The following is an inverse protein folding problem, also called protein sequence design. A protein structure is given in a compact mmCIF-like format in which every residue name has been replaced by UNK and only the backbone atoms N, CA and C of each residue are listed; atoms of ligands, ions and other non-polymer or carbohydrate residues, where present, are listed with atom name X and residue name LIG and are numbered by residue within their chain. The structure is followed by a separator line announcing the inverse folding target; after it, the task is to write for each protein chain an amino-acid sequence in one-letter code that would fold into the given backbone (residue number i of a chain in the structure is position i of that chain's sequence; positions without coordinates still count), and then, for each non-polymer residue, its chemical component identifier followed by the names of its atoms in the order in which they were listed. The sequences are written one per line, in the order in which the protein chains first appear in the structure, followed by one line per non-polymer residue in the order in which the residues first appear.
data_IF_353785013770
#
_entry.id   IF_353785013770
#
_cell.length_a   1.000
_cell.length_b   1.000
_cell.length_c   1.000
_cell.angle_alpha   90.00
_cell.angle_beta   90.00
_cell.angle_gamma   90.00
#
_symmetry.space_group_name_H-M   'P 1'
#
loop_
_entity.id
_entity.type
_entity.pdbx_description
1 polymer ?
#
# COMPACT_ATOMS: atom_id res chain seq x y z
N UNK A 1 13.30 7.87 1.33
CA UNK A 1 12.36 7.67 1.01
C UNK A 1 12.63 5.77 1.01
N UNK A 2 11.71 5.43 1.68
CA UNK A 2 11.79 3.86 1.65
C UNK A 2 10.99 3.67 0.70
N UNK A 3 11.66 2.33 0.13
CA UNK A 3 10.37 1.60 -1.10
C UNK A 3 10.72 -0.18 -0.74
N UNK A 4 9.76 -0.35 -0.74
CA UNK A 4 9.69 -1.46 -0.56
C UNK A 4 9.03 -3.15 -1.93
N UNK A 5 9.96 -3.71 -2.67
CA UNK A 5 9.03 -4.40 -3.68
C UNK A 5 9.44 -5.41 -3.55
N UNK A 6 8.08 -6.11 -3.71
CA UNK A 6 7.89 -7.40 -3.33
C UNK A 6 7.26 -8.51 -4.35
N UNK A 7 6.77 -9.61 -4.18
CA UNK A 7 6.17 -10.56 -4.65
C UNK A 7 5.69 -10.75 -3.91
N UNK A 8 4.33 -11.00 -4.43
CA UNK A 8 2.83 -11.63 -3.50
C UNK A 8 1.89 -12.69 -4.11
N UNK A 9 2.31 -13.68 -3.55
CA UNK A 9 1.19 -15.01 -4.05
C UNK A 9 -0.20 -14.60 -3.74
N UNK A 10 -1.03 -14.30 -4.09
CA UNK A 10 -2.61 -14.35 -4.15
C UNK A 10 -3.26 -15.42 -5.37
N UNK A 11 -4.26 -16.42 -4.56
CA UNK A 11 -4.56 -16.55 -5.25
C UNK A 11 -3.72 -18.22 -6.09
N UNK A 12 -3.03 -18.36 -6.18
CA UNK A 12 -1.92 -19.20 -6.83
C UNK A 12 -1.13 -18.37 -8.23
N UNK A 13 -1.65 -16.70 -8.19
CA UNK A 13 -1.11 -16.09 -8.70
C UNK A 13 -0.25 -14.81 -8.19
N UNK A 14 0.74 -15.38 -8.57
CA UNK A 14 2.12 -13.75 -8.20
C UNK A 14 2.23 -12.96 -8.65
N UNK A 15 2.20 -11.88 -8.16
CA UNK A 15 2.14 -10.67 -8.50
C UNK A 15 3.04 -9.66 -7.86
N UNK A 16 4.02 -9.00 -8.31
CA UNK A 16 5.00 -8.25 -8.30
C UNK A 16 4.51 -6.92 -7.65
N UNK A 17 4.52 -6.20 -6.85
CA UNK A 17 4.16 -4.81 -6.27
C UNK A 17 5.24 -4.48 -5.80
N UNK A 18 5.57 -3.19 -6.01
CA UNK A 18 6.31 -1.66 -5.68
C UNK A 18 5.76 -0.82 -4.79
N UNK A 19 5.89 -0.77 -3.40
CA UNK A 19 5.55 0.16 -2.49
C UNK A 19 6.60 1.34 -2.01
N UNK A 20 5.72 1.94 -2.09
CA UNK A 20 6.45 3.68 -1.81
C UNK A 20 5.64 4.63 -0.71
N UNK A 21 6.57 5.74 -0.02
CA UNK A 21 6.25 6.06 1.00
C UNK A 21 6.38 7.75 0.60
N UNK A 22 5.33 8.44 -0.04
CA UNK A 22 5.79 9.50 0.16
C UNK A 22 5.16 10.92 1.24
N UNK A 23 6.33 10.97 1.89
CA UNK A 23 6.41 11.48 3.34
C UNK A 23 5.93 13.10 3.03
N UNK A 24 6.16 13.43 2.15
CA UNK A 24 5.66 14.92 1.73
C UNK A 24 3.79 15.03 1.85
N UNK A 25 3.70 14.04 1.41
CA UNK A 25 2.69 14.03 0.90
C UNK A 25 1.63 13.40 1.71
N UNK A 26 1.71 13.00 2.44
CA UNK A 26 1.15 11.44 3.83
C UNK A 26 0.31 10.38 3.06
N UNK A 27 0.98 9.91 1.42
CA UNK A 27 0.31 9.20 0.79
C UNK A 27 1.22 8.15 0.50
N UNK A 28 0.79 6.65 0.08
CA UNK A 28 1.42 5.67 -0.04
C UNK A 28 1.33 5.39 -0.77
N UNK A 29 2.16 4.52 -2.73
CA UNK A 29 2.18 4.56 -3.50
C UNK A 29 1.91 3.47 -3.99
N UNK A 30 1.38 2.47 -4.63
CA UNK A 30 1.51 0.93 -4.96
C UNK A 30 1.38 1.07 -6.36
N UNK A 31 2.37 0.12 -6.98
CA UNK A 31 2.58 0.13 -8.49
C UNK A 31 3.04 -0.92 -8.30
N UNK A 32 1.58 -1.91 -9.27
CA UNK A 32 1.53 -3.39 -9.67
C UNK A 32 1.03 -3.00 -11.54
N UNK A 33 1.33 -4.02 -12.13
CA UNK A 33 0.94 -4.13 -13.96
C UNK A 33 1.56 -2.93 -14.19
N UNK A 34 2.17 -2.06 -14.29
CA UNK A 34 1.89 -0.75 -14.36
C UNK A 34 1.24 0.64 -13.96
N UNK A 35 0.05 -0.23 -13.53
CA UNK A 35 -0.86 0.95 -12.61
C UNK A 35 -0.52 1.30 -11.28
N UNK A 36 -1.03 2.74 -10.95
CA UNK A 36 -0.69 3.32 -9.87
C UNK A 36 -1.86 3.49 -9.20
N UNK A 37 -1.83 2.76 -7.76
CA UNK A 37 -2.61 2.74 -6.57
C UNK A 37 -2.57 3.81 -5.25
N UNK A 38 -3.18 4.72 -5.04
CA UNK A 38 -2.70 5.98 -3.55
C UNK A 38 -3.56 5.36 -2.77
N UNK A 39 -2.71 5.21 -1.29
CA UNK A 39 -3.65 4.84 -0.50
C UNK A 39 -2.87 6.34 0.64
N UNK A 40 -3.84 6.47 1.29
CA UNK A 40 -3.81 7.34 2.63
C UNK A 40 -4.31 7.10 3.48
N UNK A 41 -3.73 7.39 5.43
CA UNK A 41 -4.42 7.15 6.17
C UNK A 41 -5.95 8.15 5.99
N UNK A 42 -6.78 7.78 6.86
CA UNK A 42 -8.11 9.07 7.63
C UNK A 42 -7.55 9.50 8.54
N UNK A 43 -8.31 10.32 9.43
CA UNK A 43 -7.99 10.84 10.96
C UNK A 43 -8.33 9.85 11.90
N UNK A 44 -8.90 8.54 11.80
CA UNK A 44 -9.42 7.37 12.11
C UNK A 44 -7.83 6.20 11.87
N UNK A 45 -7.10 6.53 11.43
CA UNK A 45 -5.83 5.54 10.91
C UNK A 45 -6.44 4.68 10.12
N UNK A 46 -7.58 4.89 9.34
CA UNK A 46 -7.84 3.69 8.54
C UNK A 46 -7.46 3.91 7.35
N UNK A 47 -6.73 2.97 6.49
CA UNK A 47 -6.05 3.08 5.45
C UNK A 47 -7.16 3.17 4.11
N UNK A 48 -7.31 3.78 3.22
CA UNK A 48 -8.01 3.81 1.97
C UNK A 48 -7.27 3.93 0.86
N UNK A 49 -8.02 3.44 -0.06
CA UNK A 49 -7.55 3.67 -1.22
C UNK A 49 -8.01 5.04 -1.82
N UNK A 50 -7.32 6.06 -2.42
CA UNK A 50 -8.20 7.23 -2.48
C UNK A 50 -8.08 7.34 -4.57
N UNK A 51 -7.09 6.62 -5.18
CA UNK A 51 -6.77 6.86 -5.98
C UNK A 51 -6.31 5.59 -6.87
N UNK A 52 -6.91 5.63 -8.25
CA UNK A 52 -6.15 4.00 -9.14
C UNK A 52 -7.48 2.98 -9.61
N UNK A 53 -7.20 2.16 -10.30
CA UNK A 53 -7.90 1.10 -10.87
C UNK A 53 -8.27 0.20 -8.85
N UNK A 54 -9.47 -0.13 -9.15
CA UNK A 54 -10.32 -0.73 -8.10
C UNK A 54 -9.38 -2.09 -7.86
N UNK A 55 -8.98 -2.76 -7.12
CA UNK A 55 -8.34 -4.10 -6.77
C UNK A 55 -9.64 -5.31 -6.96
N UNK A 56 -9.79 -5.46 -7.97
CA UNK A 56 -10.81 -6.71 -7.76
C UNK A 56 -9.90 -8.00 -7.62
N UNK A 57 -8.56 -8.57 -7.14
CA UNK A 57 -8.41 -8.97 -6.68
C UNK A 57 -9.00 -9.86 -5.02
N UNK A 58 -9.89 -10.81 -4.86
CA UNK A 58 -9.89 -10.84 -3.35
C UNK A 58 -8.71 -11.31 -2.78
N UNK A 59 -8.87 -10.53 -1.55
CA UNK A 59 -7.11 -10.50 -0.43
C UNK A 59 -5.93 -10.01 -0.84
N UNK A 60 -5.79 -9.17 -1.83
CA UNK A 60 -4.84 -8.67 -2.76
C UNK A 60 -4.75 -7.28 -1.54
N UNK A 61 -6.15 -6.32 -1.37
CA UNK A 61 -6.17 -5.46 -1.28
C UNK A 61 -6.02 -5.41 0.44
N UNK A 62 -6.44 -6.57 1.35
CA UNK A 62 -6.10 -6.67 2.48
C UNK A 62 -4.49 -7.15 2.73
N UNK A 63 -3.87 -7.44 2.04
CA UNK A 63 -2.56 -8.17 1.93
C UNK A 63 -1.35 -6.57 1.76
N UNK A 64 -1.77 -5.83 0.36
CA UNK A 64 -1.26 -4.41 0.66
C UNK A 64 -1.53 -3.77 1.79
N UNK A 65 -2.43 -3.63 2.30
CA UNK A 65 -3.04 -2.91 3.57
C UNK A 65 -1.94 -3.24 4.51
N UNK A 66 -2.02 -4.54 4.91
CA UNK A 66 -1.00 -5.20 6.15
C UNK A 66 0.19 -4.57 5.75
N UNK A 67 0.82 -4.93 4.70
CA UNK A 67 2.11 -4.55 3.90
C UNK A 67 2.72 -2.85 4.33
N UNK A 68 1.24 -2.20 4.05
CA UNK A 68 1.59 -0.56 4.53
C UNK A 68 2.09 -0.38 5.61
N UNK A 69 0.74 -0.74 6.03
CA UNK A 69 1.22 -0.56 8.16
C UNK A 69 1.82 -1.35 8.84
N UNK A 70 2.45 -2.44 8.24
CA UNK A 70 3.81 -3.01 8.99
C UNK A 70 5.20 -2.53 8.59
N UNK A 71 5.43 -2.47 7.33
CA UNK A 71 7.01 -1.39 6.84
C UNK A 71 6.92 -0.44 6.83
N UNK A 72 5.77 0.36 6.74
CA UNK A 72 5.54 2.12 6.44
C UNK A 72 4.85 2.50 7.70
N UNK A 73 4.49 1.95 8.52
CA UNK A 73 3.30 2.43 9.80
C UNK A 73 3.48 3.46 9.81
N UNK A 74 2.18 3.80 10.95
CA UNK A 74 2.15 5.52 11.20
C UNK A 74 3.62 6.20 11.87
N UNK A 75 4.53 6.80 11.96
CA UNK A 75 5.29 7.68 12.21
C UNK A 75 5.22 7.26 14.00
N UNK A 76 6.28 6.74 14.46
CA UNK A 76 6.15 6.70 15.58
C UNK A 76 5.61 7.81 16.28
N UNK A 77 4.00 7.98 17.06
CA UNK A 77 3.85 9.35 17.92
C UNK A 77 4.97 9.64 18.44
N UNK A 78 5.60 10.51 18.43
CA UNK A 78 6.96 10.97 19.29
C UNK A 78 5.90 10.81 20.78
N UNK A 79 6.97 10.48 21.87
CA UNK A 79 6.27 9.78 22.66
C UNK A 79 7.17 11.00 23.55
#
# INVERSE_FOLDING_TARGET
MRTLACSITVNGVSRKISLRKKAKEKKYLVVMKGEVLEYTFDKDNILSQSAGPAITEAGLSEHIEWMIRNYFGPEPSAQ
#
